data_IF_571287429209
#
_entry.id   IF_571287429209
#
_cell.length_a   1.000
_cell.length_b   1.000
_cell.length_c   1.000
_cell.angle_alpha   90.00
_cell.angle_beta   90.00
_cell.angle_gamma   90.00
#
_symmetry.space_group_name_H-M   'P 1'
#
loop_
_entity.id
_entity.type
_entity.pdbx_description
1 polymer ?
#
# COMPACT_ATOMS: atom_id res chain seq x y z
N UNK A 1 -16.91 -1.61 -14.37
CA UNK A 1 -16.62 -1.22 -13.20
C UNK A 1 -14.74 -0.41 -13.32
N UNK A 2 -15.12 0.51 -13.24
CA UNK A 2 -13.31 1.02 -12.97
C UNK A 2 -12.24 0.49 -12.21
N UNK A 3 -10.81 0.61 -12.45
CA UNK A 3 -10.27 0.10 -11.42
C UNK A 3 -10.20 0.89 -10.23
N UNK A 4 -10.65 0.55 -9.24
CA UNK A 4 -10.33 1.20 -8.08
C UNK A 4 -9.03 1.36 -7.83
N UNK A 5 -8.30 2.19 -7.23
CA UNK A 5 -6.61 2.29 -7.13
C UNK A 5 -6.93 1.96 -6.24
N UNK A 6 -7.83 2.43 -4.93
CA UNK A 6 -7.06 1.58 -3.59
C UNK A 6 -7.80 0.26 -3.17
N UNK A 7 -8.92 -0.20 -3.68
CA UNK A 7 -9.37 -1.49 -4.01
C UNK A 7 -7.35 -2.45 -4.60
N UNK A 8 -7.32 -1.78 -5.45
CA UNK A 8 -6.26 -2.64 -6.04
C UNK A 8 -5.17 -2.44 -5.32
N UNK A 9 -4.62 -1.66 -4.74
CA UNK A 9 -3.36 -1.30 -3.76
C UNK A 9 -3.60 -2.39 -2.76
N UNK A 10 -4.78 -2.35 -1.90
CA UNK A 10 -5.20 -3.16 -0.54
C UNK A 10 -4.80 -4.57 -0.85
N UNK A 11 -5.54 -5.07 -2.31
CA UNK A 11 -5.55 -6.32 -2.75
C UNK A 11 -3.88 -6.47 -3.11
N UNK A 12 -3.32 -5.99 -4.03
CA UNK A 12 -1.51 -6.28 -3.69
C UNK A 12 -0.80 -6.26 -2.19
N UNK A 13 -1.61 -5.67 -1.79
CA UNK A 13 -1.06 -5.86 -0.20
C UNK A 13 -1.59 -7.66 0.47
N UNK A 14 -2.46 -7.44 0.30
CA UNK A 14 -3.45 -8.88 0.83
C UNK A 14 -2.57 -10.13 0.09
N UNK A 15 -2.80 -9.93 -1.35
CA UNK A 15 -1.70 -11.30 -2.25
C UNK A 15 -0.52 -11.32 -1.70
N UNK A 16 0.31 -10.50 -1.23
CA UNK A 16 1.67 -10.30 -0.23
C UNK A 16 1.82 -11.16 0.89
N UNK A 17 0.99 -10.42 1.59
CA UNK A 17 0.73 -11.07 3.09
C UNK A 17 0.51 -12.32 3.29
N UNK A 18 -0.60 -12.93 2.02
CA UNK A 18 -1.17 -14.28 2.29
C UNK A 18 -0.12 -15.02 2.18
N UNK A 19 0.67 -14.82 0.83
CA UNK A 19 1.97 -15.47 0.10
C UNK A 19 2.96 -15.61 1.21
N UNK A 20 3.31 -14.15 2.32
CA UNK A 20 4.46 -14.68 3.20
C UNK A 20 3.42 -15.69 4.39
N UNK A 21 2.70 -15.40 4.68
CA UNK A 21 2.15 -16.25 5.49
C UNK A 21 2.11 -17.92 5.66
N UNK A 22 1.93 -18.45 4.53
CA UNK A 22 1.85 -19.71 3.71
C UNK A 22 3.50 -19.80 3.86
N UNK A 23 4.30 -18.89 3.17
CA UNK A 23 5.38 -19.82 3.06
C UNK A 23 6.56 -19.65 4.54
N UNK A 24 6.00 -19.24 5.42
CA UNK A 24 6.81 -18.99 6.99
C UNK A 24 5.50 -20.06 7.38
N UNK A 25 4.49 -20.50 7.47
CA UNK A 25 3.96 -21.69 7.92
C UNK A 25 4.83 -22.97 7.41
N UNK A 26 4.88 -23.23 6.20
CA UNK A 26 5.48 -24.17 5.63
C UNK A 26 7.19 -24.09 5.45
N UNK A 27 7.69 -23.87 5.85
CA UNK A 27 9.12 -22.92 6.71
C UNK A 27 9.35 -23.64 7.69
N UNK A 28 8.26 -23.38 8.49
CA UNK A 28 8.77 -23.94 9.84
C UNK A 28 8.28 -25.59 9.86
N UNK A 29 7.30 -25.52 9.10
CA UNK A 29 6.97 -27.41 9.11
C UNK A 29 7.70 -28.38 8.35
N UNK A 30 8.80 -27.90 7.49
CA UNK A 30 9.26 -29.19 6.20
C UNK A 30 11.04 -28.39 6.26
N UNK A 31 11.96 -29.19 6.89
CA UNK A 31 13.18 -29.27 7.04
C UNK A 31 13.84 -29.21 5.44
N UNK A 32 14.95 -28.76 4.70
CA UNK A 32 15.38 -27.82 3.76
C UNK A 32 15.43 -29.12 2.73
N UNK A 33 14.63 -29.43 1.36
CA UNK A 33 14.24 -30.63 1.29
C UNK A 33 14.28 -30.12 -0.96
N UNK A 34 14.91 -31.04 -0.90
CA UNK A 34 15.51 -31.42 -2.45
C UNK A 34 15.52 -30.76 -3.62
N UNK A 35 16.37 -30.38 -4.42
CA UNK A 35 16.64 -29.76 -5.60
C UNK A 35 15.72 -30.18 -6.62
N UNK A 36 14.97 -28.98 -7.28
CA UNK A 36 14.79 -29.28 -8.64
C UNK A 36 13.43 -27.72 -8.94
N UNK A 37 12.69 -27.92 -7.90
CA UNK A 37 11.72 -26.70 -7.91
C UNK A 37 11.59 -26.22 -6.44
N UNK A 38 11.88 -24.97 -6.68
CA UNK A 38 11.64 -23.95 -5.03
C UNK A 38 10.84 -24.11 -4.55
N UNK A 39 10.56 -24.36 -3.06
CA UNK A 39 9.21 -24.32 -2.53
C UNK A 39 8.33 -22.95 -2.83
N UNK A 40 8.70 -21.66 -2.76
CA UNK A 40 8.44 -20.58 -3.00
C UNK A 40 7.39 -21.06 -4.69
N UNK A 41 7.68 -21.90 -5.79
CA UNK A 41 7.31 -21.77 -6.75
C UNK A 41 5.64 -22.92 -6.61
N UNK A 42 5.84 -23.80 -5.30
CA UNK A 42 4.76 -24.57 -5.16
C UNK A 42 3.73 -24.15 -4.62
N UNK A 43 4.38 -22.97 -3.68
CA UNK A 43 3.11 -22.22 -2.92
C UNK A 43 2.35 -20.93 -4.65
N UNK A 44 3.24 -20.58 -4.91
CA UNK A 44 2.65 -19.70 -6.29
C UNK A 44 1.42 -20.17 -7.20
N UNK A 45 2.02 -21.52 -7.28
CA UNK A 45 1.20 -22.82 -8.15
C UNK A 45 -0.28 -22.93 -7.30
N UNK A 46 -0.18 -23.22 -6.31
CA UNK A 46 -1.31 -23.47 -5.34
C UNK A 46 -1.76 -22.02 -5.28
N UNK A 47 -1.82 -21.13 -4.78
CA UNK A 47 -2.60 -19.89 -4.75
C UNK A 47 -3.13 -19.59 -6.29
N UNK A 48 -2.02 -19.74 -7.31
CA UNK A 48 -2.61 -19.76 -8.92
C UNK A 48 -4.05 -20.84 -8.63
N UNK A 49 -3.42 -22.09 -8.71
CA UNK A 49 -5.12 -22.94 -8.70
C UNK A 49 -6.23 -22.61 -8.10
N UNK A 50 -5.94 -21.89 -6.49
CA UNK A 50 -7.18 -21.13 -5.99
C UNK A 50 -7.85 -19.99 -6.43
N UNK A 51 -7.16 -18.79 -7.20
CA UNK A 51 -7.48 -17.94 -7.47
C UNK A 51 -8.27 -18.30 -9.11
N UNK A 52 -7.42 -18.97 -9.99
CA UNK A 52 -8.15 -19.70 -11.09
C UNK A 52 -8.65 -20.88 -11.23
N UNK A 53 -10.03 -20.91 -11.73
CA UNK A 53 -10.55 -22.68 -11.69
C UNK A 53 -10.11 -22.79 -13.02
N UNK A 54 -9.51 -22.20 -13.88
CA UNK A 54 -9.21 -22.76 -15.43
C UNK A 54 -7.48 -23.09 -15.26
N UNK A 55 -6.96 -22.94 -13.80
CA UNK A 55 -5.49 -22.99 -13.88
C UNK A 55 -5.20 -24.44 -14.09
N UNK A 56 -5.90 -25.86 -13.32
CA UNK A 56 -5.77 -27.28 -13.57
C UNK A 56 -5.74 -27.60 -15.74
N UNK A 57 -6.55 -26.75 -16.26
CA UNK A 57 -6.97 -27.09 -17.44
C UNK A 57 -5.77 -26.04 -18.57
N UNK A 58 -5.33 -24.76 -18.29
CA UNK A 58 -4.65 -24.00 -18.54
C UNK A 58 -3.27 -24.56 -19.99
N UNK A 59 -2.75 -24.10 -20.68
CA UNK A 59 -1.25 -24.61 -21.42
C UNK A 59 -0.61 -23.80 -20.71
N UNK A 60 0.98 -24.11 -20.97
CA UNK A 60 1.60 -23.80 -20.39
C UNK A 60 2.03 -22.09 -20.50
N UNK A 61 1.59 -21.82 -21.90
CA UNK A 61 1.73 -20.27 -21.82
C UNK A 61 1.05 -19.49 -21.11
N UNK A 62 0.11 -19.66 -20.72
CA UNK A 62 -0.61 -18.82 -20.20
C UNK A 62 -0.72 -18.94 -18.52
N UNK A 63 -0.53 -20.35 -17.95
CA UNK A 63 0.39 -20.61 -16.82
C UNK A 63 1.32 -19.72 -16.67
N UNK A 64 2.69 -19.73 -17.43
CA UNK A 64 3.54 -18.98 -17.16
C UNK A 64 2.86 -16.94 -17.49
N UNK A 65 2.26 -16.55 -18.17
CA UNK A 65 1.65 -15.27 -17.85
C UNK A 65 0.77 -15.20 -16.91
N UNK A 66 0.32 -16.30 -16.30
CA UNK A 66 -0.28 -16.06 -14.89
C UNK A 66 0.76 -15.96 -13.53
N UNK A 67 1.52 -16.42 -13.57
CA UNK A 67 3.00 -16.95 -12.50
C UNK A 67 3.46 -15.13 -12.98
N UNK A 68 4.05 -14.93 -13.99
CA UNK A 68 4.45 -13.62 -14.27
C UNK A 68 4.22 -12.32 -13.40
N UNK A 69 2.40 -12.39 -14.05
CA UNK A 69 1.44 -11.64 -13.16
C UNK A 69 1.25 -11.78 -11.69
N UNK A 70 1.29 -12.88 -11.60
CA UNK A 70 1.66 -12.89 -9.64
C UNK A 70 2.80 -12.81 -9.34
N UNK A 71 3.77 -12.60 -9.87
CA UNK A 71 4.86 -12.09 -9.13
C UNK A 71 5.47 -10.67 -9.60
N UNK A 72 4.40 -10.11 -10.32
CA UNK A 72 4.57 -8.32 -10.77
C UNK A 72 3.83 -8.12 -9.88
N UNK A 73 2.35 -8.83 -9.02
CA UNK A 73 1.47 -8.18 -8.22
C UNK A 73 1.98 -8.14 -6.68
N UNK A 74 2.71 -9.27 -6.62
CA UNK A 74 3.19 -9.83 -5.03
C UNK A 74 4.29 -8.29 -5.02
N UNK A 75 5.50 -8.20 -5.73
CA UNK A 75 5.97 -7.26 -6.16
C UNK A 75 5.57 -6.08 -5.12
N UNK A 76 4.84 -5.61 -6.57
CA UNK A 76 3.89 -4.37 -5.74
C UNK A 76 3.18 -4.57 -4.57
N UNK A 77 2.70 -5.64 -4.43
CA UNK A 77 2.33 -5.96 -2.52
C UNK A 77 3.21 -5.38 -1.84
N UNK A 78 4.37 -6.09 -1.37
CA UNK A 78 5.73 -5.94 -0.58
C UNK A 78 6.12 -4.69 -0.58
N UNK A 79 5.57 -3.69 -1.70
CA UNK A 79 6.41 -2.30 -2.12
C UNK A 79 5.44 -1.70 -0.97
N UNK A 80 3.92 -1.92 -1.24
CA UNK A 80 3.17 -1.01 -0.68
C UNK A 80 3.10 -1.17 0.59
N UNK A 81 3.18 -2.75 0.78
CA UNK A 81 3.31 -3.14 2.35
C UNK A 81 4.63 -1.95 3.15
N UNK A 82 5.47 -2.07 2.92
CA UNK A 82 6.61 -1.00 3.32
C UNK A 82 5.97 0.11 4.22
N UNK A 83 5.88 1.16 2.84
CA UNK A 83 4.77 2.36 3.16
C UNK A 83 3.75 1.96 4.11
N UNK A 84 2.82 1.26 4.22
CA UNK A 84 1.77 1.30 4.91
C UNK A 84 2.09 0.42 6.28
N UNK A 85 3.13 -0.20 6.81
CA UNK A 85 4.20 -0.38 7.83
C UNK A 85 4.96 0.86 8.98
N UNK A 86 5.67 2.13 7.71
CA UNK A 86 5.93 3.43 8.52
C UNK A 86 4.42 4.46 8.49
N UNK A 87 3.54 4.71 7.51
CA UNK A 87 2.62 5.48 7.58
C UNK A 87 1.33 5.27 7.94
N UNK A 88 0.78 3.91 8.30
CA UNK A 88 -0.43 3.28 7.93
C UNK A 88 -0.92 3.27 7.23
N UNK A 89 -2.29 3.04 7.15
CA UNK A 89 -3.01 2.36 5.52
C UNK A 89 -3.78 3.44 5.15
N UNK A 90 -3.81 4.31 5.62
CA UNK A 90 -4.20 5.98 5.12
C UNK A 90 -3.42 6.50 3.69
N UNK A 91 -1.93 5.82 3.87
CA UNK A 91 -1.07 5.78 2.72
C UNK A 91 -1.63 5.60 1.40
N UNK A 92 -2.87 4.24 1.73
CA UNK A 92 -3.35 3.65 0.13
C UNK A 92 -4.17 5.23 -0.87
N UNK A 93 -4.94 5.99 0.48
CA UNK A 93 -5.58 6.68 -0.01
C UNK A 93 -5.11 8.04 -0.67
N UNK A 94 -4.11 8.78 0.59
CA UNK A 94 -3.81 9.97 0.01
C UNK A 94 -1.87 9.57 0.09
N UNK A 95 -1.90 9.61 -1.17
CA UNK A 95 -0.79 9.82 -1.63
C UNK A 95 0.18 10.20 -2.86
N UNK A 96 1.22 11.24 -2.85
CA UNK A 96 1.77 11.72 -3.94
C UNK A 96 1.47 11.34 -5.25
N UNK A 97 1.76 11.71 -6.81
CA UNK A 97 1.47 10.62 -7.60
C UNK A 97 3.25 10.36 -7.43
N UNK A 98 3.72 11.52 -7.30
CA UNK A 98 5.39 10.98 -7.36
C UNK A 98 5.66 9.80 -5.88
N UNK A 99 5.13 10.02 -5.49
CA UNK A 99 5.15 8.27 -4.09
C UNK A 99 4.79 7.46 -5.31
N UNK A 100 3.58 7.51 -5.71
CA UNK A 100 2.81 6.22 -6.52
C UNK A 100 4.27 5.86 -7.48
N UNK A 101 4.06 7.01 -8.67
CA UNK A 101 5.15 6.38 -9.30
C UNK A 101 6.69 6.08 -9.08
N UNK A 102 7.41 5.82 -7.86
CA UNK A 102 8.16 5.04 -7.09
C UNK A 102 7.69 4.28 -6.44
N UNK A 103 6.51 3.70 -6.38
CA UNK A 103 6.23 2.33 -5.76
C UNK A 103 5.84 1.33 -7.03
N UNK A 104 5.61 2.35 -8.24
CA UNK A 104 5.38 0.74 -9.62
C UNK A 104 6.87 1.03 -10.43
N UNK A 105 7.75 1.89 -10.19
CA UNK A 105 9.22 1.95 -10.87
C UNK A 105 10.26 0.78 -9.85
N UNK A 106 10.35 -0.31 -10.86
CA UNK A 106 11.12 -1.67 -10.55
C UNK A 106 12.41 -0.95 -10.12
N UNK A 107 13.37 -0.03 -10.56
CA UNK A 107 14.24 0.73 -10.34
C UNK A 107 14.83 0.99 -9.10
N UNK A 108 13.67 1.44 -7.99
CA UNK A 108 13.81 1.80 -7.16
C UNK A 108 13.51 0.68 -6.62
N UNK A 109 14.72 0.79 -5.03
CA UNK A 109 14.85 -0.11 -4.29
C UNK A 109 13.42 -1.06 -3.00
N UNK A 110 13.50 -1.63 -2.60
CA UNK A 110 12.58 -1.40 -1.44
C UNK A 110 12.75 -0.90 -0.35
N UNK A 111 14.67 -0.97 0.26
CA UNK A 111 14.94 -0.18 1.12
C UNK A 111 14.87 1.45 0.94
N UNK A 112 15.04 1.94 -0.17
CA UNK A 112 14.52 3.15 -0.82
C UNK A 112 13.34 3.57 -0.18
N UNK A 113 12.19 2.56 -0.64
CA UNK A 113 11.09 2.85 -0.30
C UNK A 113 11.06 3.57 1.11
N UNK A 114 11.18 2.25 1.80
CA UNK A 114 11.51 2.28 3.54
C UNK A 114 12.59 3.50 3.87
N UNK A 115 13.70 3.84 3.45
CA UNK A 115 14.09 4.99 3.63
C UNK A 115 13.02 6.27 3.81
N UNK A 116 12.61 6.58 2.56
CA UNK A 116 11.84 7.75 2.72
C UNK A 116 10.48 7.44 3.36
N UNK A 117 10.13 6.21 3.93
CA UNK A 117 8.38 6.39 4.48
C UNK A 117 8.98 6.65 5.92
N UNK A 118 10.18 5.99 6.70
CA UNK A 118 10.56 6.51 7.93
C UNK A 118 11.25 7.45 8.14
N UNK A 119 11.52 8.33 6.76
CA UNK A 119 12.04 10.21 7.04
C UNK A 119 10.38 10.76 7.40
N UNK A 120 9.84 10.24 5.98
CA UNK A 120 8.44 10.93 6.14
C UNK A 120 7.93 10.91 8.04
N UNK A 121 7.49 9.35 8.06
CA UNK A 121 6.99 9.06 9.21
C UNK A 121 8.22 10.02 10.80
N UNK A 122 9.29 10.32 10.82
CA UNK A 122 10.19 11.00 11.02
C UNK A 122 9.99 12.57 11.66
N UNK A 123 9.60 13.24 10.02
CA UNK A 123 10.12 14.76 9.97
C UNK A 123 9.33 15.56 9.73
N UNK A 124 8.00 14.46 8.63
CA UNK A 124 7.24 15.21 8.39
C UNK A 124 5.56 15.24 9.20
N UNK A 125 5.19 15.95 10.45
CA UNK A 125 4.92 15.55 11.45
C UNK A 125 3.51 15.86 10.91
N UNK A 126 2.98 16.64 10.32
CA UNK A 126 1.46 17.58 9.92
C UNK A 126 1.36 16.11 8.61
N UNK A 127 2.24 15.64 7.97
CA UNK A 127 1.65 14.64 7.00
C UNK A 127 1.27 12.95 8.18
N UNK A 128 2.01 12.89 8.92
CA UNK A 128 1.72 11.64 10.07
C UNK A 128 0.50 12.40 10.76
N UNK A 129 -0.05 13.33 11.26
CA UNK A 129 -1.35 13.86 11.76
C UNK A 129 -2.44 13.34 10.74
N UNK A 130 -2.08 13.97 10.05
CA UNK A 130 -3.14 13.74 8.40
C UNK A 130 -3.49 12.27 8.44
N UNK A 131 -2.39 11.54 8.11
CA UNK A 131 -2.30 9.85 8.19
C UNK A 131 -2.81 9.52 9.48
N UNK A 132 -2.71 9.81 10.44
CA UNK A 132 -3.34 9.09 11.68
C UNK A 132 -4.77 9.18 11.78
N UNK A 133 -5.01 10.80 11.84
CA UNK A 133 -6.74 11.15 11.15
C UNK A 133 -7.48 9.74 10.62
N UNK A 134 -6.88 9.77 9.41
CA UNK A 134 -7.54 9.35 8.34
C UNK A 134 -7.34 7.24 8.54
N UNK A 135 -6.30 6.64 9.56
CA UNK A 135 -5.95 5.36 9.54
C UNK A 135 -7.29 4.26 9.63
N UNK A 136 -8.03 4.68 10.75
CA UNK A 136 -9.26 4.29 11.33
C UNK A 136 -10.54 3.97 9.86
N UNK A 137 -10.48 5.46 9.36
CA UNK A 137 -11.06 5.53 7.70
C UNK A 137 -10.58 4.41 6.63
N UNK A 138 -9.41 4.20 6.61
CA UNK A 138 -7.90 3.71 5.31
C UNK A 138 -8.70 2.35 6.04
N UNK A 139 -8.50 1.81 7.31
CA UNK A 139 -8.99 0.35 7.80
C UNK A 139 -10.02 -0.07 7.25
N UNK A 140 -11.22 0.29 8.09
CA UNK A 140 -12.55 0.43 7.79
C UNK A 140 -12.86 -0.18 5.88
N UNK A 141 -12.84 1.05 5.25
CA UNK A 141 -12.94 0.84 3.93
C UNK A 141 -11.94 -0.50 3.41
N UNK A 142 -10.71 -0.70 3.65
CA UNK A 142 -10.17 -1.91 3.40
C UNK A 142 -10.57 -3.04 3.77
N UNK A 143 -11.46 -3.49 4.62
CA UNK A 143 -11.96 -4.19 5.65
C UNK A 143 -13.28 -4.24 5.12
N UNK A 144 -13.84 -3.43 4.36
CA UNK A 144 -15.44 -3.32 3.97
C UNK A 144 -16.41 -3.45 5.18
N UNK A 145 -15.89 -2.40 5.78
CA UNK A 145 -16.84 -2.20 7.40
C UNK A 145 -17.62 -1.00 6.97
N UNK A 146 -18.74 -1.16 8.10
CA UNK A 146 -19.70 0.50 7.66
C UNK A 146 -18.57 1.29 8.18
N UNK A 147 -18.83 2.10 7.22
CA UNK A 147 -17.80 3.95 7.21
C UNK A 147 -18.54 4.69 8.13
N UNK A 148 -19.66 4.45 8.16
CA UNK A 148 -21.00 5.77 8.81
C UNK A 148 -20.80 5.96 10.54
N UNK A 149 -19.79 4.90 10.86
CA UNK A 149 -18.83 4.96 12.69
C UNK A 149 -18.33 6.44 12.54
N UNK A 150 -17.83 6.67 11.42
CA UNK A 150 -16.43 7.73 11.73
C UNK A 150 -16.74 9.36 11.46
N UNK A 151 -16.33 9.72 12.83
CA UNK A 151 -16.71 11.04 12.98
C UNK A 151 -15.84 11.85 11.68
N UNK A 152 -16.44 12.71 11.04
CA UNK A 152 -16.26 13.31 9.76
C UNK A 152 -15.71 14.72 10.03
N UNK A 153 -16.13 15.30 11.13
CA UNK A 153 -16.12 16.61 11.94
C UNK A 153 -14.39 16.25 12.45
N UNK A 154 -13.74 15.73 12.45
CA UNK A 154 -12.70 15.67 13.21
C UNK A 154 -11.42 15.72 11.78
N UNK A 155 -12.03 15.36 10.49
CA UNK A 155 -11.11 15.21 9.12
C UNK A 155 -11.33 16.83 9.08
N UNK A 156 -12.69 17.19 9.28
CA UNK A 156 -13.00 18.27 8.36
C UNK A 156 -12.41 19.63 9.68
N UNK A 157 -12.37 19.36 10.66
CA UNK A 157 -11.46 20.62 11.41
C UNK A 157 -9.95 20.56 11.38
N UNK A 158 -9.41 19.20 11.11
CA UNK A 158 -8.26 19.22 11.04
C UNK A 158 -7.72 20.04 9.47
N UNK A 159 -8.46 19.71 8.56
CA UNK A 159 -8.20 20.61 6.99
C UNK A 159 -9.10 22.11 7.19
N UNK A 160 -9.67 22.32 7.78
CA UNK A 160 -9.80 23.84 8.30
C UNK A 160 -8.81 24.45 9.11
N UNK A 161 -8.08 23.66 10.19
CA UNK A 161 -6.77 24.31 10.41
C UNK A 161 -5.63 24.82 9.82
N UNK A 162 -5.45 23.85 8.89
CA UNK A 162 -4.16 23.70 8.04
C UNK A 162 -4.79 24.70 7.11
N UNK A 163 -6.22 25.48 6.44
CA UNK A 163 -5.99 26.17 5.77
C UNK A 163 -5.90 27.80 6.41
N UNK A 164 -6.46 27.67 7.71
CA UNK A 164 -6.28 28.81 8.69
C UNK A 164 -4.78 29.31 8.92
N UNK A 165 -4.09 28.16 9.02
CA UNK A 165 -2.41 28.46 9.08
C UNK A 165 -1.69 29.06 7.86
N UNK A 166 -2.30 28.50 6.92
CA UNK A 166 -1.75 28.89 5.34
C UNK A 166 -1.89 30.15 5.08
N UNK A 167 -3.25 30.67 5.65
CA UNK A 167 -2.90 32.23 5.38
C UNK A 167 -2.44 33.19 6.08
N UNK A 168 -2.17 32.68 7.30
CA UNK A 168 -1.08 33.96 7.90
C UNK A 168 0.24 33.55 7.96
N UNK A 169 0.92 32.55 6.71
CA UNK A 169 2.12 32.96 6.59
C UNK A 169 2.75 33.28 4.92
N UNK A 170 1.12 33.57 4.52
CA UNK A 170 1.02 34.33 2.99
C UNK A 170 0.91 36.04 3.70
N UNK A 171 0.51 36.52 4.65
CA UNK A 171 0.55 37.26 5.01
C UNK A 171 2.07 38.70 5.62
N UNK A 172 2.57 38.45 4.34
CA UNK A 172 3.25 40.02 4.18
C UNK A 172 4.03 40.94 3.14
N UNK A 173 3.11 41.66 2.86
CA UNK A 173 3.33 42.91 2.64
C UNK A 173 2.29 43.65 1.51
N UNK A 174 1.49 44.08 2.30
CA UNK A 174 0.88 45.35 1.84
C UNK A 174 0.76 46.64 2.78
N UNK A 175 1.95 46.87 3.03
CA UNK A 175 2.56 48.02 3.76
C UNK A 175 1.34 49.58 3.48
N UNK A 176 -0.27 49.55 4.16
CA UNK A 176 -0.69 50.91 3.96
C UNK A 176 0.12 51.76 4.28
N UNK A 177 0.48 53.16 3.12
CA UNK A 177 0.74 54.22 2.73
C UNK A 177 -0.70 55.03 2.27
N UNK A 178 -1.12 55.31 3.17
CA UNK A 178 -1.95 56.76 3.21
C UNK A 178 -1.55 57.61 3.86
N UNK A 179 -0.69 58.70 3.45
CA UNK A 179 -0.54 60.04 3.84
C UNK A 179 0.27 60.91 2.61
#
# INVERSE_FOLDING_TARGET
MGDDPIRNRAALIQLHTEYENINQTEECDNGPTRRGRGHASLIVDRLLDEIHPEWSTCDEQRRSNLRARFHNRKRFGKRWAVLTRHLGPAVLFICSRKLEKMVKNTVVTVQFLEQISEHIAGNCQDVVELLNTLNPLATDLIQNRDINTHNINSIIEYLWRGHSEGLYDSGLTYLSHSA
#
